data_IF_162085563733
#
_entry.id   IF_162085563733
#
_cell.length_a   1.000
_cell.length_b   1.000
_cell.length_c   1.000
_cell.angle_alpha   90.00
_cell.angle_beta   90.00
_cell.angle_gamma   90.00
#
_symmetry.space_group_name_H-M   'P 1'
#
loop_
_entity.id
_entity.type
_entity.pdbx_description
1 polymer ?
#
# COMPACT_ATOMS: atom_id res chain seq x y z
N UNK A 1 13.30 -3.52 -18.44
CA UNK A 1 12.16 -3.54 -17.26
C UNK A 1 12.92 -4.10 -16.16
N UNK A 2 13.54 -3.34 -15.17
CA UNK A 2 13.82 -3.80 -13.66
C UNK A 2 13.38 -4.83 -13.14
N UNK A 3 13.33 -5.41 -11.59
CA UNK A 3 12.62 -6.37 -11.01
C UNK A 3 11.64 -5.88 -10.08
N UNK A 4 12.17 -4.63 -9.61
CA UNK A 4 11.87 -2.99 -8.65
C UNK A 4 10.58 -2.96 -9.87
N UNK A 5 10.64 -2.31 -10.88
CA UNK A 5 9.47 -1.64 -11.77
C UNK A 5 8.82 -2.94 -11.74
N UNK A 6 8.88 -4.09 -12.00
CA UNK A 6 7.86 -5.35 -12.46
C UNK A 6 7.07 -5.66 -10.95
N UNK A 7 7.95 -5.50 -10.00
CA UNK A 7 6.77 -5.54 -8.28
C UNK A 7 6.38 -4.58 -8.12
N UNK A 8 6.77 -3.68 -8.41
CA UNK A 8 5.83 -2.43 -7.95
C UNK A 8 4.55 -2.40 -9.10
N UNK A 9 4.70 -2.81 -10.08
CA UNK A 9 3.16 -2.94 -10.95
C UNK A 9 2.31 -3.97 -10.67
N UNK A 10 2.87 -5.35 -10.31
CA UNK A 10 2.29 -5.73 -9.34
C UNK A 10 1.35 -5.63 -7.76
N UNK A 11 2.42 -4.72 -7.54
CA UNK A 11 1.56 -4.84 -5.56
C UNK A 11 0.94 -3.33 -5.79
N UNK A 12 1.34 -2.46 -6.57
CA UNK A 12 0.45 -0.74 -6.91
C UNK A 12 -0.50 -1.34 -8.32
N UNK A 13 -0.47 -2.52 -9.03
CA UNK A 13 -1.17 -2.13 -10.20
C UNK A 13 -0.57 -1.77 -11.38
N UNK A 14 -1.32 -2.11 -12.50
CA UNK A 14 -0.96 -1.55 -14.31
C UNK A 14 -2.74 -1.49 -14.57
N UNK A 15 -2.44 -0.24 -15.11
CA UNK A 15 -3.98 0.03 -15.59
C UNK A 15 -4.45 -0.72 -16.79
N UNK A 16 -3.52 -1.56 -17.45
CA UNK A 16 -3.69 -2.36 -18.66
C UNK A 16 -3.81 -3.24 -18.47
N UNK A 17 -3.45 -4.33 -17.38
CA UNK A 17 -3.62 -5.82 -17.30
C UNK A 17 -4.95 -6.73 -16.88
N UNK A 18 -5.65 -7.07 -17.30
CA UNK A 18 -6.90 -7.49 -17.56
C UNK A 18 -7.17 -8.83 -16.42
N UNK A 19 -5.80 -9.38 -16.16
CA UNK A 19 -5.40 -10.54 -15.58
C UNK A 19 -4.57 -10.52 -14.96
N UNK A 20 -4.64 -11.12 -13.42
CA UNK A 20 -3.29 -11.31 -12.42
C UNK A 20 -2.31 -12.21 -13.22
N UNK A 21 -0.82 -11.71 -13.03
CA UNK A 21 0.02 -12.53 -12.79
C UNK A 21 -0.07 -14.04 -12.41
N UNK A 22 -0.09 -15.31 -13.06
CA UNK A 22 0.08 -16.59 -11.77
C UNK A 22 0.72 -16.39 -11.09
N UNK A 23 0.82 -17.11 -10.09
CA UNK A 23 1.15 -17.71 -8.98
C UNK A 23 2.90 -17.89 -8.85
N UNK A 24 2.74 -19.09 -10.25
CA UNK A 24 4.29 -19.61 -9.86
C UNK A 24 5.10 -18.51 -10.62
N UNK A 25 4.88 -17.59 -10.99
CA UNK A 25 5.10 -16.31 -11.90
C UNK A 25 6.24 -15.54 -10.41
N UNK A 26 5.08 -15.37 -10.29
CA UNK A 26 5.12 -14.16 -8.51
C UNK A 26 6.27 -14.80 -7.82
N UNK A 27 6.08 -16.37 -7.70
CA UNK A 27 6.93 -17.13 -6.54
C UNK A 27 8.51 -17.16 -7.01
N UNK A 28 8.80 -16.95 -8.52
CA UNK A 28 9.77 -16.87 -9.18
C UNK A 28 10.19 -15.72 -8.99
N UNK A 29 9.49 -14.26 -9.49
CA UNK A 29 9.83 -13.04 -9.32
C UNK A 29 10.17 -12.54 -7.80
N UNK A 30 9.36 -13.13 -7.20
CA UNK A 30 9.93 -12.69 -5.66
C UNK A 30 10.93 -13.74 -4.73
N UNK A 31 11.25 -14.56 -5.92
CA UNK A 31 12.88 -15.02 -5.56
C UNK A 31 13.97 -14.61 -5.93
N UNK A 32 13.61 -13.90 -6.63
CA UNK A 32 14.89 -13.02 -7.90
C UNK A 32 14.93 -11.48 -7.27
N UNK A 33 14.32 -11.21 -5.62
CA UNK A 33 14.62 -10.14 -5.36
C UNK A 33 16.06 -9.69 -4.31
N UNK A 34 16.88 -9.20 -4.34
CA UNK A 34 17.89 -8.61 -4.14
C UNK A 34 18.50 -7.60 -3.29
N UNK A 35 17.50 -6.67 -3.43
CA UNK A 35 17.15 -5.81 -2.57
C UNK A 35 16.34 -5.52 -1.45
N UNK A 36 16.91 -5.07 -0.34
CA UNK A 36 15.71 -4.57 0.48
C UNK A 36 14.58 -4.33 0.14
N UNK A 37 14.30 -3.35 -0.41
CA UNK A 37 13.35 -2.57 -0.95
C UNK A 37 12.80 -3.63 -2.31
N UNK A 38 13.43 -4.54 -2.95
CA UNK A 38 12.84 -5.78 -3.49
C UNK A 38 11.89 -6.77 -2.51
N UNK A 39 12.97 -7.03 -1.52
CA UNK A 39 12.21 -8.00 -0.83
C UNK A 39 10.86 -7.69 -0.31
N UNK A 40 10.80 -6.65 -0.09
CA UNK A 40 10.00 -5.60 0.74
C UNK A 40 8.64 -5.69 -0.56
N UNK A 41 8.97 -5.14 -1.41
CA UNK A 41 7.77 -5.23 -2.73
C UNK A 41 6.86 -6.69 -2.37
N UNK A 42 8.31 -7.88 -2.76
CA UNK A 42 7.82 -9.11 -2.81
C UNK A 42 6.86 -9.58 -1.82
N UNK A 43 7.23 -8.63 -0.36
CA UNK A 43 6.27 -9.68 0.25
C UNK A 43 4.93 -8.76 0.40
N UNK A 44 4.75 -7.92 0.24
CA UNK A 44 3.51 -6.83 -0.36
C UNK A 44 2.80 -7.84 -1.67
N UNK A 45 3.05 -8.04 -1.92
CA UNK A 45 2.42 -9.11 -3.40
C UNK A 45 1.76 -10.07 -2.97
N UNK A 46 3.49 -10.77 -2.14
CA UNK A 46 2.94 -11.77 -1.48
C UNK A 46 1.54 -12.19 -0.60
N UNK A 47 1.44 -10.96 0.52
CA UNK A 47 0.31 -10.56 1.31
C UNK A 47 -0.89 -10.14 1.03
N UNK A 48 -0.75 -9.93 -0.71
CA UNK A 48 -1.99 -9.30 -1.53
C UNK A 48 -2.51 -10.82 -1.67
N UNK A 49 -1.95 -11.84 -1.89
CA UNK A 49 -2.38 -12.88 -2.47
C UNK A 49 -2.79 -14.03 -1.42
N UNK A 50 -2.47 -13.38 -0.19
CA UNK A 50 -2.70 -14.42 1.32
C UNK A 50 -1.88 -15.64 1.29
N UNK A 51 -0.53 -15.26 0.54
CA UNK A 51 0.94 -15.91 0.88
C UNK A 51 1.31 -15.19 2.25
N UNK A 52 0.42 -15.48 3.53
CA UNK A 52 1.51 -14.24 4.30
C UNK A 52 2.30 -15.25 5.39
N UNK A 53 2.46 -15.91 5.15
CA UNK A 53 3.58 -17.23 5.27
C UNK A 53 5.40 -16.51 4.80
N UNK A 54 4.64 -17.01 3.67
CA UNK A 54 6.07 -16.31 2.63
C UNK A 54 6.15 -15.08 3.10
N UNK A 55 5.47 -14.04 2.61
CA UNK A 55 5.83 -12.80 3.53
C UNK A 55 6.19 -12.40 4.27
N UNK A 56 6.04 -12.79 5.67
CA UNK A 56 6.19 -12.53 6.74
C UNK A 56 7.65 -13.02 7.16
N UNK A 57 8.25 -14.17 6.60
CA UNK A 57 9.67 -14.99 6.05
C UNK A 57 10.22 -13.55 6.07
N UNK A 58 10.37 -12.98 4.35
CA UNK A 58 10.84 -11.87 4.03
C UNK A 58 10.84 -10.60 5.24
N UNK A 59 9.21 -10.17 5.62
CA UNK A 59 9.53 -9.43 6.29
C UNK A 59 10.12 -9.39 7.28
N UNK A 60 10.38 -10.47 8.16
CA UNK A 60 10.90 -10.07 10.03
C UNK A 60 12.49 -10.05 9.53
N UNK A 61 13.12 -10.77 8.20
CA UNK A 61 14.28 -9.80 8.23
C UNK A 61 14.25 -8.79 7.81
N UNK A 62 13.59 -8.02 7.33
CA UNK A 62 13.57 -7.17 6.95
C UNK A 62 13.58 -5.67 7.89
N UNK A 63 12.52 -6.26 9.27
CA UNK A 63 12.78 -5.13 10.60
C UNK A 63 14.21 -5.11 11.07
N UNK A 64 15.24 -5.83 10.53
CA UNK A 64 16.40 -5.46 10.83
C UNK A 64 17.75 -5.13 9.95
N UNK A 65 16.58 -4.12 8.91
CA UNK A 65 17.48 -3.44 7.57
C UNK A 65 18.32 -2.33 8.14
N UNK A 66 19.06 -2.05 7.41
CA UNK A 66 19.81 -0.85 7.63
C UNK A 66 19.15 0.39 7.40
N UNK A 67 18.32 0.15 6.30
CA UNK A 67 17.29 1.25 5.59
C UNK A 67 16.18 1.17 6.32
N UNK A 68 16.16 2.57 7.19
CA UNK A 68 14.83 2.51 8.39
C UNK A 68 13.56 2.89 7.80
N UNK A 69 13.35 3.12 6.58
CA UNK A 69 12.51 3.07 5.94
C UNK A 69 12.16 2.04 5.38
N UNK A 70 12.96 0.75 5.22
CA UNK A 70 12.51 -0.26 4.96
C UNK A 70 12.16 -0.80 6.26
N UNK A 71 12.65 -1.44 7.19
CA UNK A 71 13.01 -1.35 8.34
C UNK A 71 11.39 -0.77 8.93
N UNK A 72 10.77 0.22 8.68
CA UNK A 72 9.64 0.94 9.06
C UNK A 72 8.28 0.01 8.05
N UNK A 73 8.40 0.26 6.84
CA UNK A 73 7.98 -0.38 5.88
C UNK A 73 7.00 -1.50 6.07
N UNK A 74 8.62 -2.30 6.68
CA UNK A 74 8.62 -4.11 7.07
C UNK A 74 7.60 -4.39 7.97
N UNK A 75 7.83 -3.59 9.03
CA UNK A 75 7.12 -3.84 10.35
C UNK A 75 5.76 -3.07 10.32
N UNK A 76 5.32 -1.90 9.57
CA UNK A 76 3.44 -2.10 9.02
C UNK A 76 3.66 -2.81 8.16
N UNK A 77 3.67 -3.48 7.83
CA UNK A 77 3.17 -4.43 6.64
C UNK A 77 2.98 -5.76 7.84
N UNK A 78 3.83 -6.30 8.27
CA UNK A 78 3.56 -6.88 9.28
C UNK A 78 2.09 -7.53 10.78
N UNK A 79 2.11 -5.61 10.82
CA UNK A 79 1.15 -5.52 11.42
C UNK A 79 -0.52 -5.38 10.39
N UNK A 80 -0.30 -5.29 9.40
CA UNK A 80 -1.45 -4.87 8.32
C UNK A 80 -2.09 -6.30 8.21
N UNK A 81 -0.44 -7.72 8.27
CA UNK A 81 -1.40 -9.08 8.00
C UNK A 81 -2.11 -9.23 9.30
N UNK A 82 -1.31 -9.05 10.24
CA UNK A 82 -2.19 -9.28 11.52
C UNK A 82 -3.43 -8.92 11.67
N UNK A 83 -3.77 -7.78 11.34
CA UNK A 83 -5.05 -6.63 11.42
C UNK A 83 -6.39 -7.75 10.36
N UNK A 84 -5.33 -8.47 9.00
CA UNK A 84 -6.37 -8.60 7.86
C UNK A 84 -6.87 -9.95 8.64
N UNK A 85 -6.57 -10.50 9.41
CA UNK A 85 -7.26 -11.67 10.25
C UNK A 85 -7.20 -11.30 11.57
N UNK A 86 -7.58 -10.41 12.33
CA UNK A 86 -8.68 -10.09 13.37
C UNK A 86 -7.55 -9.30 14.43
N UNK A 87 -6.52 -9.93 14.15
CA UNK A 87 -5.37 -9.93 15.76
C UNK A 87 -4.51 -7.86 15.55
N UNK A 88 -5.42 -7.24 15.81
CA UNK A 88 -5.36 -5.70 15.98
C UNK A 88 -4.09 -5.24 17.00
N UNK A 89 -4.84 -6.36 18.30
CA UNK A 89 -3.72 -5.51 19.48
C UNK A 89 -2.66 -6.51 19.30
N UNK A 90 -2.23 -7.51 18.76
CA UNK A 90 -0.67 -7.90 18.44
C UNK A 90 -0.38 -7.17 17.37
N UNK A 91 -1.18 -6.33 16.34
CA UNK A 91 -0.70 -5.53 15.18
C UNK A 91 0.23 -4.39 15.60
N UNK A 92 -0.18 -3.67 17.13
CA UNK A 92 0.20 -2.57 17.89
C UNK A 92 1.21 -2.37 17.69
N UNK A 93 2.57 -3.70 18.84
CA UNK A 93 3.57 -3.15 18.50
C UNK A 93 4.55 -3.32 17.85
N UNK A 94 4.12 -3.61 16.49
CA UNK A 94 4.85 -3.87 15.41
C UNK A 94 4.82 -2.21 14.63
N UNK A 95 3.07 -1.59 14.48
CA UNK A 95 3.14 -0.53 14.08
C UNK A 95 3.92 0.50 14.99
N UNK A 96 4.14 0.46 16.31
CA UNK A 96 4.61 1.30 17.10
C UNK A 96 6.65 1.06 16.78
N UNK A 97 6.57 -0.08 16.41
CA UNK A 97 8.27 0.33 16.20
C UNK A 97 8.17 0.42 14.71
N UNK A 98 7.51 0.48 13.63
CA UNK A 98 7.11 0.82 12.56
C UNK A 98 7.44 2.91 12.83
N UNK A 99 6.82 3.14 13.86
CA UNK A 99 6.56 4.66 13.83
C UNK A 99 8.02 4.99 14.87
N UNK A 100 8.20 4.26 15.50
CA UNK A 100 9.95 4.61 16.40
C UNK A 100 11.13 4.38 15.09
N UNK A 101 11.20 3.20 13.93
CA UNK A 101 12.19 3.55 12.89
C UNK A 101 12.41 4.46 12.35
N UNK A 102 10.99 5.56 11.96
CA UNK A 102 11.24 6.48 11.33
C UNK A 102 11.16 7.98 11.76
N UNK A 103 10.41 7.98 13.13
CA UNK A 103 10.60 9.41 14.31
C UNK A 103 11.46 10.22 14.29
N UNK A 104 11.18 11.51 13.80
CA UNK A 104 12.13 12.27 14.32
C UNK A 104 12.76 12.78 12.63
N UNK A 105 12.42 11.81 11.54
CA UNK A 105 13.10 12.18 10.73
C UNK A 105 12.00 13.28 9.69
N UNK A 106 12.59 14.04 8.64
CA UNK A 106 12.12 15.06 7.77
C UNK A 106 11.41 14.18 6.56
N UNK A 107 9.83 14.72 6.70
CA UNK A 107 9.19 13.93 5.63
C UNK A 107 9.24 14.28 4.36
N UNK A 108 9.96 15.72 3.73
CA UNK A 108 10.55 15.83 2.84
C UNK A 108 12.33 15.93 3.00
N UNK A 109 12.99 15.07 2.39
CA UNK A 109 14.34 15.59 2.73
C UNK A 109 15.17 16.80 2.28
N UNK A 110 15.98 17.28 3.35
CA UNK A 110 16.61 18.62 3.17
C UNK A 110 17.07 18.75 1.39
N UNK A 111 16.93 19.45 0.46
CA UNK A 111 17.34 19.84 -1.11
C UNK A 111 19.32 19.48 -0.70
N UNK A 112 19.55 18.52 -0.75
CA UNK A 112 20.76 17.84 -1.39
C UNK A 112 21.46 17.26 -0.22
N UNK A 113 20.42 16.57 0.75
CA UNK A 113 20.65 15.19 1.37
C UNK A 113 20.42 13.95 1.13
N UNK A 114 21.08 13.32 0.47
CA UNK A 114 21.08 11.74 0.20
C UNK A 114 20.64 11.26 1.51
N UNK A 115 19.49 11.00 1.55
CA UNK A 115 19.13 9.62 2.98
C UNK A 115 19.88 8.59 2.10
N UNK A 116 21.51 8.37 3.23
CA UNK A 116 22.12 7.36 3.20
C UNK A 116 21.69 6.21 2.11
N UNK A 117 21.93 5.23 1.53
CA UNK A 117 21.31 4.58 0.95
C UNK A 117 21.28 4.99 -1.03
N UNK A 118 21.56 5.43 -1.53
CA UNK A 118 21.86 5.92 -3.09
C UNK A 118 23.31 5.72 -3.47
N UNK A 119 23.37 4.86 -4.10
CA UNK A 119 24.55 5.06 -4.94
C UNK A 119 25.99 4.15 -4.78
N UNK A 120 26.31 3.08 -4.61
CA UNK A 120 27.18 2.44 -5.36
C UNK A 120 27.27 1.10 -5.09
N UNK A 121 28.18 0.26 -6.41
CA UNK A 121 28.79 -0.78 -6.73
C UNK A 121 28.07 -2.14 -6.79
N UNK A 122 28.36 -2.35 -7.60
CA UNK A 122 28.84 -3.96 -8.24
C UNK A 122 28.73 -4.02 -9.78
N UNK A 123 29.43 -3.05 -10.20
CA UNK A 123 29.63 -3.23 -11.75
C UNK A 123 31.01 -2.96 -12.01
N UNK A 124 32.24 -3.71 -11.84
CA UNK A 124 33.23 -4.52 -12.35
C UNK A 124 33.92 -5.26 -12.19
N UNK A 125 33.88 -6.03 -12.61
CA UNK A 125 35.29 -7.17 -13.28
C UNK A 125 35.45 -7.88 -14.80
N UNK A 126 36.37 -7.67 -15.23
CA UNK A 126 37.37 -8.14 -16.40
C UNK A 126 36.43 -8.27 -17.85
N UNK A 127 37.56 -7.04 -18.36
CA UNK A 127 38.36 -7.28 -19.27
C UNK A 127 38.04 -8.30 -20.52
N UNK A 128 38.08 -8.77 -21.63
CA UNK A 128 39.16 -8.48 -22.53
C UNK A 128 38.79 -7.82 -24.28
N UNK A 129 39.26 -7.13 -24.82
CA UNK A 129 39.62 -7.23 -26.34
C UNK A 129 38.92 -5.72 -27.45
N UNK A 130 40.22 -5.29 -28.06
CA UNK A 130 39.79 -4.78 -30.11
C UNK A 130 39.62 -3.53 -29.92
N UNK A 131 41.01 -2.85 -30.41
CA UNK A 131 41.60 -2.30 -31.25
C UNK A 131 41.07 -0.91 -31.66
N UNK A 132 41.86 -0.19 -32.06
CA UNK A 132 41.94 0.90 -33.22
C UNK A 132 40.97 1.93 -33.26
N UNK A 133 41.83 3.33 -33.23
CA UNK A 133 41.51 4.10 -34.08
C UNK A 133 40.64 5.22 -34.66
N UNK A 134 40.94 6.31 -34.48
CA UNK A 134 40.14 7.24 -35.28
C UNK A 134 39.80 8.99 -35.16
N UNK A 135 40.97 9.80 -35.10
CA UNK A 135 40.85 10.81 -35.39
C UNK A 135 40.14 11.82 -35.99
N UNK A 136 38.79 12.42 -35.53
CA UNK A 136 39.51 13.85 -36.20
C UNK A 136 38.42 15.00 -35.23
N UNK A 137 38.75 16.44 -35.60
CA UNK A 137 39.25 17.28 -34.94
C UNK A 137 37.92 18.52 -35.96
N UNK A 138 37.39 19.68 -34.84
CA UNK A 138 37.00 21.28 -35.49
C UNK A 138 35.38 20.62 -35.71
N UNK A 139 35.08 21.93 -35.64
CA UNK A 139 33.63 22.52 -35.72
C UNK A 139 33.23 23.93 -34.67
N UNK A 140 33.82 24.87 -34.49
CA UNK A 140 33.22 26.49 -33.82
C UNK A 140 32.11 26.55 -34.25
N UNK A 141 30.75 26.94 -34.09
CA UNK A 141 30.45 28.06 -34.32
C UNK A 141 29.26 28.68 -32.94
N UNK A 142 29.53 30.06 -32.57
CA UNK A 142 28.66 30.50 -31.63
C UNK A 142 27.74 31.66 -32.23
N UNK A 143 26.22 32.06 -32.08
CA UNK A 143 26.03 33.08 -32.42
C UNK A 143 25.40 33.02 -31.01
N UNK A 144 25.11 34.29 -30.25
CA UNK A 144 24.41 35.02 -29.01
C UNK A 144 23.06 34.97 -29.31
N UNK A 145 22.32 35.10 -27.60
CA UNK A 145 21.32 36.13 -27.07
C UNK A 145 20.30 35.72 -26.39
N UNK A 146 20.69 35.53 -25.01
CA UNK A 146 19.80 35.89 -24.38
C UNK A 146 20.31 35.53 -22.66
N UNK A 147 20.78 36.64 -21.73
CA UNK A 147 21.03 36.19 -20.23
C UNK A 147 20.09 35.85 -19.63
N UNK A 148 20.46 35.28 -18.31
CA UNK A 148 19.76 34.21 -17.81
C UNK A 148 18.44 34.44 -16.75
N UNK A 149 17.32 34.27 -16.95
CA UNK A 149 16.41 34.00 -15.63
C UNK A 149 16.81 33.18 -14.60
N UNK A 150 17.52 33.52 -13.66
CA UNK A 150 17.83 32.64 -12.69
C UNK A 150 16.73 32.74 -11.83
N UNK A 151 15.70 31.41 -12.30
CA UNK A 151 15.34 30.67 -11.62
C UNK A 151 15.85 29.33 -11.07
N UNK A 152 16.31 29.60 -9.42
CA UNK A 152 16.87 27.96 -9.08
C UNK A 152 15.70 27.52 -9.65
N UNK A 153 15.41 26.72 -10.43
CA UNK A 153 14.76 25.11 -10.25
C UNK A 153 14.93 24.69 -9.35
N UNK A 154 14.29 24.88 -7.67
CA UNK A 154 14.62 23.70 -7.09
C UNK A 154 14.23 22.37 -7.93
N UNK A 155 15.15 22.10 -7.94
CA UNK A 155 15.35 20.23 -7.97
C UNK A 155 14.49 19.25 -6.85
N UNK A 156 13.59 19.70 -6.50
CA UNK A 156 11.77 19.02 -5.94
C UNK A 156 12.61 17.61 -5.86
N UNK A 157 12.98 17.04 -4.73
CA UNK A 157 13.56 15.83 -4.63
C UNK A 157 12.07 15.20 -4.49
N UNK A 158 11.11 14.69 -5.53
CA UNK A 158 10.09 14.03 -5.79
C UNK A 158 9.37 13.14 -4.92
N UNK A 159 8.52 13.15 -4.06
CA UNK A 159 8.15 11.71 -3.29
C UNK A 159 8.08 10.59 -4.21
N UNK A 160 8.31 9.98 -3.31
CA UNK A 160 8.34 7.92 -3.99
C UNK A 160 6.29 7.92 -3.89
N UNK A 161 6.32 7.72 -5.48
CA UNK A 161 4.89 7.74 -5.95
C UNK A 161 4.63 6.48 -5.44
N UNK A 162 5.14 5.79 -5.08
CA UNK A 162 4.29 4.83 -4.25
C UNK A 162 4.34 4.62 -2.72
N UNK A 163 5.13 5.79 -2.02
CA UNK A 163 5.18 5.64 -0.82
C UNK A 163 6.28 5.07 -0.19
N UNK A 164 7.35 4.74 -0.79
CA UNK A 164 8.66 4.25 -0.57
C UNK A 164 9.71 4.93 0.32
N UNK A 165 9.32 5.88 1.05
CA UNK A 165 9.75 7.03 1.39
C UNK A 165 9.87 7.24 2.82
N UNK A 166 10.14 8.29 3.17
CA UNK A 166 10.07 8.73 5.04
C UNK A 166 8.48 8.52 5.47
N UNK A 167 8.19 9.86 4.57
CA UNK A 167 6.44 9.95 4.84
C UNK A 167 5.67 8.66 4.33
N UNK A 168 5.83 8.19 3.46
CA UNK A 168 4.92 7.15 3.19
C UNK A 168 5.43 5.83 4.65
N UNK A 169 6.35 5.87 4.95
CA UNK A 169 6.38 4.95 6.07
C UNK A 169 5.74 5.14 7.47
N UNK A 170 5.89 6.82 7.78
CA UNK A 170 5.54 7.28 8.81
C UNK A 170 4.17 7.42 8.48
N UNK A 171 3.39 7.40 7.30
CA UNK A 171 2.03 7.84 7.37
C UNK A 171 1.27 6.09 7.32
N UNK A 172 1.80 5.41 7.35
CA UNK A 172 1.57 3.76 7.50
C UNK A 172 1.52 3.26 8.56
N UNK A 173 2.53 4.07 9.40
CA UNK A 173 3.04 3.45 10.45
C UNK A 173 1.66 4.17 11.68
N UNK A 174 1.67 5.70 11.56
CA UNK A 174 0.30 6.29 12.08
C UNK A 174 -1.18 5.72 12.07
N UNK A 175 -0.96 5.46 10.02
CA UNK A 175 -2.51 5.08 10.04
C UNK A 175 -2.74 3.39 10.83
N UNK A 176 -1.45 2.58 10.42
CA UNK A 176 -1.33 1.33 11.03
C UNK A 176 -2.12 1.71 12.97
N UNK A 177 -1.46 2.51 13.25
CA UNK A 177 -1.54 2.62 14.57
C UNK A 177 -3.20 2.94 14.82
N UNK A 178 -3.81 3.93 14.07
CA UNK A 178 -4.88 4.64 14.42
C UNK A 178 -5.64 3.49 13.83
N UNK A 179 -5.55 2.80 12.90
CA UNK A 179 -6.76 0.94 12.67
C UNK A 179 -6.76 0.16 13.90
N UNK A 180 -6.09 0.04 14.62
CA UNK A 180 -5.44 -0.50 16.00
C UNK A 180 -6.06 -0.07 17.14
N UNK A 181 -6.81 1.64 17.26
CA UNK A 181 -7.25 2.31 18.20
C UNK A 181 -8.72 1.94 17.50
N UNK A 182 -9.19 1.66 16.93
CA UNK A 182 -10.98 1.44 15.93
C UNK A 182 -10.90 -0.11 16.63
N UNK A 183 -10.39 -1.09 16.67
CA UNK A 183 -10.73 -2.56 17.06
C UNK A 183 -10.32 -2.34 18.37
N UNK A 184 -9.88 -1.65 19.19
CA UNK A 184 -9.69 -0.68 20.78
C UNK A 184 -10.86 -0.61 21.29
N UNK A 185 -11.89 -0.03 20.63
CA UNK A 185 -13.20 0.76 20.84
C UNK A 185 -12.57 2.22 20.88
N UNK A 186 -11.94 3.52 20.08
CA UNK A 186 -10.56 4.15 20.22
C UNK A 186 -11.02 5.00 19.42
N UNK A 187 -12.74 5.19 18.57
CA UNK A 187 -12.60 5.67 17.36
C UNK A 187 -12.12 7.02 17.69
N UNK A 188 -12.48 7.74 18.82
CA UNK A 188 -12.05 9.55 18.94
C UNK A 188 -9.95 10.07 18.54
N UNK A 189 -9.62 8.81 19.45
CA UNK A 189 -8.05 8.64 18.91
C UNK A 189 -7.33 8.55 17.37
N UNK A 190 -8.30 7.37 17.10
CA UNK A 190 -8.07 7.10 15.55
C UNK A 190 -8.42 8.47 14.42
N UNK A 191 -9.38 9.36 14.74
CA UNK A 191 -9.69 10.27 14.00
C UNK A 191 -8.36 11.15 14.00
N UNK A 192 -7.86 11.60 15.28
CA UNK A 192 -6.44 12.51 15.62
C UNK A 192 -5.19 11.80 14.89
N UNK A 193 -5.08 10.84 14.83
CA UNK A 193 -3.79 9.69 14.46
C UNK A 193 -4.22 10.09 12.88
N UNK A 194 -5.50 9.97 12.32
CA UNK A 194 -5.79 9.98 10.95
C UNK A 194 -5.66 11.49 10.41
N UNK A 195 -6.20 12.63 11.08
CA UNK A 195 -6.03 14.44 11.16
C UNK A 195 -4.40 14.48 11.61
N UNK A 196 -3.02 14.02 12.12
CA UNK A 196 -2.23 14.13 12.04
C UNK A 196 -1.27 13.49 10.65
N UNK A 197 -1.83 12.63 9.80
CA UNK A 197 -1.75 12.15 9.04
C UNK A 197 -1.61 12.68 7.91
N UNK A 198 -2.87 13.28 7.60
CA UNK A 198 -3.30 14.07 6.60
C UNK A 198 -2.77 15.38 6.65
N UNK A 199 -2.92 16.04 7.69
CA UNK A 199 -1.87 17.61 8.06
C UNK A 199 -0.65 17.61 7.88
N UNK A 200 -0.11 16.62 8.07
CA UNK A 200 1.65 16.46 8.10
C UNK A 200 1.85 16.07 6.52
N UNK A 201 1.36 15.21 5.65
CA UNK A 201 1.24 15.05 4.09
C UNK A 201 0.92 16.35 3.48
N UNK A 202 -0.05 17.11 4.10
CA UNK A 202 -0.35 18.72 3.22
C UNK A 202 0.63 19.86 3.60
N UNK A 203 0.97 19.82 4.85
CA UNK A 203 2.22 20.57 5.14
C UNK A 203 3.87 19.80 4.01
N UNK A 204 3.75 18.53 4.01
CA UNK A 204 5.08 18.57 3.13
C UNK A 204 5.10 18.37 2.33
N UNK A 205 3.95 17.87 1.82
CA UNK A 205 3.71 18.07 -0.13
C UNK A 205 2.65 19.26 -0.49
N UNK A 206 1.93 19.82 0.08
CA UNK A 206 0.37 20.52 -0.79
C UNK A 206 -0.70 19.14 -0.37
N UNK A 207 -1.67 20.40 -0.77
CA UNK A 207 -3.00 19.69 -0.95
C UNK A 207 -3.14 18.88 -2.44
N UNK A 208 -2.67 17.60 -2.42
CA UNK A 208 -2.96 16.48 -3.26
C UNK A 208 -1.75 16.27 -3.16
N UNK A 209 -0.74 16.38 -3.52
CA UNK A 209 0.82 16.45 -3.32
C UNK A 209 1.18 14.99 -2.44
N UNK A 210 2.54 14.76 -3.04
CA UNK A 210 2.61 12.99 -2.50
C UNK A 210 2.18 11.91 -2.83
N UNK A 211 2.12 11.07 -1.99
CA UNK A 211 1.81 9.24 -2.40
C UNK A 211 0.62 9.62 -2.45
N UNK A 212 0.12 9.24 -3.58
CA UNK A 212 -1.61 8.52 -3.46
C UNK A 212 -1.87 7.52 -2.75
N UNK A 213 -0.89 6.80 -2.56
CA UNK A 213 -1.17 5.55 -1.75
C UNK A 213 -1.24 5.41 -0.01
N UNK A 214 -0.87 6.72 0.33
CA UNK A 214 -0.64 7.33 1.82
C UNK A 214 -1.69 8.05 1.93
N UNK A 215 -2.46 8.75 0.81
CA UNK A 215 -3.86 9.96 1.05
C UNK A 215 -5.14 8.40 1.02
N UNK A 216 -5.00 7.63 0.01
CA UNK A 216 -5.92 6.80 -0.22
C UNK A 216 -6.12 5.82 1.35
N UNK A 217 -5.23 5.43 1.64
CA UNK A 217 -5.11 4.83 3.21
C UNK A 217 -5.10 6.08 4.25
N UNK A 218 -5.28 6.72 4.24
CA UNK A 218 -5.97 7.82 4.98
C UNK A 218 -7.23 7.88 5.24
N UNK A 219 -8.01 8.26 3.90
CA UNK A 219 -9.47 8.33 3.59
C UNK A 219 -9.66 6.83 4.13
N UNK A 220 -9.48 5.96 3.63
CA UNK A 220 -9.70 4.27 4.42
C UNK A 220 -9.85 4.58 6.14
N UNK A 221 -8.65 4.64 6.23
CA UNK A 221 -8.75 4.57 8.29
C UNK A 221 -10.07 5.69 8.73
N UNK A 222 -9.98 7.08 7.95
CA UNK A 222 -10.93 7.88 8.06
C UNK A 222 -12.36 7.31 8.08
N UNK A 223 -12.80 6.71 7.06
CA UNK A 223 -13.87 6.42 6.70
C UNK A 223 -14.27 5.04 7.58
N UNK A 224 -13.40 4.51 8.18
CA UNK A 224 -13.05 3.17 9.65
C UNK A 224 -14.11 3.74 10.45
N UNK A 225 -13.15 4.91 10.80
CA UNK A 225 -13.14 5.85 12.35
C UNK A 225 -14.88 6.43 12.10
N UNK A 226 -15.15 7.20 11.09
CA UNK A 226 -15.98 7.62 11.03
C UNK A 226 -17.45 7.02 11.26
N UNK A 227 -17.38 5.68 10.67
CA UNK A 227 -18.00 4.66 10.52
C UNK A 227 -18.38 4.21 12.33
N UNK A 228 -17.00 3.53 12.88
CA UNK A 228 -16.91 3.30 14.53
C UNK A 228 -17.38 4.31 15.19
N UNK A 229 -17.11 5.58 14.92
CA UNK A 229 -17.87 7.05 15.64
C UNK A 229 -19.51 7.31 15.60
N UNK A 230 -20.48 6.21 14.56
CA UNK A 230 -21.47 6.52 14.44
C UNK A 230 -21.84 8.00 13.50
N UNK A 231 -20.96 7.91 12.67
CA UNK A 231 -20.90 9.15 11.77
C UNK A 231 -20.86 8.76 10.16
N UNK A 232 -21.56 8.14 9.36
CA UNK A 232 -22.18 7.53 7.87
C UNK A 232 -21.44 8.17 7.02
N UNK A 233 -22.03 9.31 7.46
CA UNK A 233 -21.92 10.84 6.30
C UNK A 233 -20.36 11.62 5.88
N UNK A 234 -19.57 10.96 7.02
CA UNK A 234 -18.30 11.46 6.59
C UNK A 234 -17.27 10.56 6.59
N UNK A 235 -18.14 9.26 6.47
CA UNK A 235 -17.40 8.02 5.76
C UNK A 235 -17.92 8.10 4.42
N UNK A 236 -18.96 8.12 3.64
CA UNK A 236 -18.94 8.32 2.86
C UNK A 236 -18.36 9.47 1.76
N UNK A 237 -18.19 10.76 2.61
CA UNK A 237 -17.27 11.46 1.93
C UNK A 237 -15.71 11.17 2.05
N UNK A 238 -14.65 10.89 2.97
CA UNK A 238 -13.64 10.23 2.82
C UNK A 238 -13.39 8.97 1.59
N UNK A 239 -14.26 7.99 1.61
CA UNK A 239 -14.42 7.30 0.63
C UNK A 239 -14.46 7.31 -0.83
N UNK A 240 -15.17 8.34 -1.03
CA UNK A 240 -15.48 9.30 -2.29
C UNK A 240 -14.39 10.41 -2.68
N UNK A 241 -13.52 10.83 -1.88
CA UNK A 241 -12.43 11.30 -1.93
C UNK A 241 -11.30 10.52 -2.17
N UNK A 242 -11.17 9.36 -1.66
CA UNK A 242 -10.23 8.36 -1.87
C UNK A 242 -10.44 8.42 -3.54
N UNK A 243 -11.57 7.45 -3.74
CA UNK A 243 -11.99 7.02 -5.16
C UNK A 243 -12.06 8.20 -6.24
N UNK A 244 -11.82 9.36 -5.51
CA UNK A 244 -11.61 10.65 -6.54
C UNK A 244 -10.19 10.43 -7.38
N UNK A 245 -9.30 10.43 -6.03
CA UNK A 245 -7.79 10.46 -6.08
C UNK A 245 -7.34 9.34 -6.76
N UNK A 246 -8.47 8.03 -6.88
CA UNK A 246 -7.80 6.78 -7.67
C UNK A 246 -8.12 7.23 -9.29
N UNK A 247 -9.12 8.26 -9.49
CA UNK A 247 -9.19 8.57 -10.94
C UNK A 247 -8.64 9.24 -11.82
N UNK A 248 -8.38 10.75 -10.59
CA UNK A 248 -7.71 11.71 -10.88
C UNK A 248 -6.46 11.87 -10.96
N UNK A 249 -5.85 10.75 -10.79
CA UNK A 249 -4.10 9.76 -10.39
C UNK A 249 -3.51 10.27 -12.17
N UNK A 250 -2.52 11.41 -12.28
CA UNK A 250 -2.27 11.10 -13.95
C UNK A 250 -1.08 9.72 -13.71
N UNK A 251 -0.78 8.45 -12.88
CA UNK A 251 -0.37 7.51 -13.00
C UNK A 251 -1.39 6.51 -12.77
N UNK A 252 -1.21 5.15 -13.83
CA UNK A 252 -2.09 4.11 -13.56
C UNK A 252 -2.75 3.70 -11.68
N UNK A 253 -3.77 3.43 -11.52
CA UNK A 253 -4.50 3.63 -10.12
C UNK A 253 -3.85 2.30 -9.26
N UNK A 254 -3.64 1.53 -8.20
CA UNK A 254 -3.65 0.42 -7.81
C UNK A 254 -4.49 -0.30 -7.88
N UNK A 255 -4.94 -1.23 -8.43
CA UNK A 255 -6.34 -2.39 -8.92
C UNK A 255 -6.81 -3.12 -7.66
N UNK A 256 -5.48 -3.20 -7.07
CA UNK A 256 -6.11 -3.49 -5.38
C UNK A 256 -6.72 -2.29 -4.20
N UNK A 257 -5.88 -0.90 -4.55
CA UNK A 257 -6.61 -0.21 -4.03
C UNK A 257 -7.91 0.61 -4.17
N UNK A 258 -8.22 0.03 -5.71
CA UNK A 258 -9.41 0.55 -6.07
C UNK A 258 -10.37 -0.01 -5.60
N UNK A 259 -10.31 -1.62 -5.70
CA UNK A 259 -11.56 -2.40 -5.21
C UNK A 259 -11.28 -2.48 -3.84
N UNK A 260 -10.30 -2.09 -3.19
CA UNK A 260 -10.50 -2.25 -1.38
C UNK A 260 -11.32 -0.86 -1.12
N UNK A 261 -10.61 0.43 -2.03
CA UNK A 261 -11.72 1.54 -1.68
C UNK A 261 -13.18 1.49 -2.29
N UNK A 262 -13.32 0.85 -3.17
CA UNK A 262 -14.97 0.32 -3.47
C UNK A 262 -15.43 -0.13 -2.58
N UNK A 263 -15.23 -1.01 -1.89
CA UNK A 263 -15.45 -1.78 -0.46
C UNK A 263 -15.51 -1.11 0.36
N UNK A 264 -14.96 0.36 0.98
CA UNK A 264 -15.08 0.95 1.78
C UNK A 264 -16.40 1.70 1.73
N UNK A 265 -16.22 2.91 0.03
CA UNK A 265 -17.56 3.08 -0.20
C UNK A 265 -18.68 2.17 0.20
N UNK A 266 -19.18 1.48 -0.77
CA UNK A 266 -20.16 0.35 -0.28
C UNK A 266 -20.89 0.50 1.11
N UNK A 267 -19.33 -0.28 2.27
CA UNK A 267 -19.66 -0.04 3.43
C UNK A 267 -20.18 0.98 4.30
N UNK A 268 -20.27 2.20 3.52
CA UNK A 268 -20.12 3.61 3.75
C UNK A 268 -21.47 3.93 3.60
N UNK A 269 -21.81 3.62 1.94
CA UNK A 269 -23.06 3.81 1.55
C UNK A 269 -24.19 3.19 2.78
N UNK A 270 -24.35 1.47 2.18
CA UNK A 270 -24.75 1.01 3.42
C UNK A 270 -24.95 1.58 4.80
N UNK A 271 -24.29 1.89 5.45
CA UNK A 271 -24.16 2.36 6.90
C UNK A 271 -25.11 3.73 6.88
N UNK A 272 -24.91 4.63 5.71
CA UNK A 272 -25.56 5.56 5.65
C UNK A 272 -27.00 5.70 5.35
N UNK A 273 -27.37 4.22 4.92
CA UNK A 273 -28.92 3.93 4.24
C UNK A 273 -29.14 4.23 2.87
N UNK A 274 -28.03 4.86 2.40
CA UNK A 274 -27.59 5.66 0.72
C UNK A 274 -27.16 5.12 -0.23
N UNK A 275 -28.10 4.98 -1.14
CA UNK A 275 -27.89 4.54 -2.62
C UNK A 275 -27.52 2.90 -2.71
N UNK A 276 -28.04 2.00 -2.02
CA UNK A 276 -28.06 0.86 -2.20
C UNK A 276 -27.66 0.03 -3.52
N UNK A 277 -27.95 0.22 -4.71
CA UNK A 277 -27.80 0.15 -6.26
C UNK A 277 -26.76 0.26 -6.09
N UNK A 278 -25.77 1.23 -5.60
CA UNK A 278 -24.42 1.41 -6.21
C UNK A 278 -23.55 0.81 -5.34
N UNK A 279 -24.18 1.00 -3.69
CA UNK A 279 -23.10 -0.22 -3.00
C UNK A 279 -22.89 -1.70 -3.78
N UNK A 280 -24.12 -2.64 -3.94
CA UNK A 280 -24.34 -3.23 -4.93
C UNK A 280 -23.43 -3.64 -6.21
N UNK A 281 -23.21 -2.33 -6.62
CA UNK A 281 -22.45 -2.28 -8.18
C UNK A 281 -20.94 -2.22 -7.47
N UNK A 282 -20.87 -1.40 -6.47
CA UNK A 282 -19.53 -1.42 -6.27
C UNK A 282 -18.68 -2.53 -5.55
N UNK A 283 -19.18 -3.20 -4.81
CA UNK A 283 -18.89 -4.52 -4.29
C UNK A 283 -19.09 -5.34 -5.63
N UNK A 284 -20.18 -5.79 -6.49
CA UNK A 284 -19.62 -6.29 -7.51
C UNK A 284 -18.78 -6.18 -8.12
N UNK A 285 -18.37 -4.80 -8.71
CA UNK A 285 -17.02 -4.38 -9.16
C UNK A 285 -15.71 -5.09 -8.56
N UNK A 286 -15.53 -4.66 -7.38
CA UNK A 286 -14.60 -5.07 -6.64
C UNK A 286 -14.28 -6.26 -6.63
N UNK A 287 -15.47 -7.24 -6.39
CA UNK A 287 -15.48 -8.75 -6.27
C UNK A 287 -14.89 -9.36 -7.77
N UNK A 288 -14.93 -8.86 -9.20
CA UNK A 288 -14.71 -9.08 -10.02
C UNK A 288 -13.35 -8.53 -9.95
N UNK A 289 -12.44 -7.76 -10.11
CA UNK A 289 -11.18 -7.52 -9.79
C UNK A 289 -10.74 -8.72 -8.81
N UNK A 290 -11.02 -8.34 -7.22
CA UNK A 290 -10.30 -9.25 -6.42
C UNK A 290 -10.11 -10.93 -6.95
N UNK A 291 -11.49 -11.51 -7.80
CA UNK A 291 -11.39 -12.77 -7.80
C UNK A 291 -10.52 -12.82 -9.73
N UNK A 292 -10.35 -11.73 -10.18
CA UNK A 292 -9.27 -12.06 -11.55
C UNK A 292 -7.96 -11.69 -10.89
N UNK A 293 -7.42 -11.15 -10.23
CA UNK A 293 -6.33 -10.96 -9.34
C UNK A 293 -5.87 -11.64 -8.17
N UNK A 294 -6.68 -12.66 -8.04
CA UNK A 294 -6.33 -13.27 -6.59
C UNK A 294 -6.01 -12.81 -5.24
N UNK A 295 -7.05 -11.51 -5.00
CA UNK A 295 -6.49 -10.95 -4.05
C UNK A 295 -7.26 -11.63 -2.96
N UNK A 296 -6.72 -12.41 -2.58
CA UNK A 296 -7.31 -13.64 -1.72
C UNK A 296 -7.40 -12.67 -0.05
N UNK A 297 -6.25 -11.85 0.47
CA UNK A 297 -6.50 -10.56 1.36
C UNK A 297 -7.87 -10.18 1.30
N UNK A 298 -8.35 -9.48 0.76
CA UNK A 298 -9.71 -8.82 0.43
C UNK A 298 -10.72 -9.58 0.05
N UNK A 299 -10.72 -11.50 -0.54
CA UNK A 299 -12.08 -12.19 -1.03
C UNK A 299 -13.33 -12.24 0.10
N UNK A 300 -12.87 -12.76 1.10
CA UNK A 300 -13.67 -12.91 2.06
C UNK A 300 -14.40 -11.55 2.81
N UNK A 301 -13.81 -10.58 2.98
CA UNK A 301 -14.86 -9.41 3.38
C UNK A 301 -15.67 -9.10 2.72
N UNK A 302 -15.45 -8.57 1.18
CA UNK A 302 -15.97 -8.53 0.12
C UNK A 302 -17.09 -9.55 0.24
N UNK A 303 -16.79 -10.52 0.68
CA UNK A 303 -18.11 -11.58 -0.12
C UNK A 303 -19.14 -11.35 1.37
N UNK A 304 -18.41 -10.90 2.58
CA UNK A 304 -19.48 -10.72 3.77
C UNK A 304 -20.62 -9.61 3.41
N UNK A 305 -19.54 -8.58 2.77
CA UNK A 305 -20.14 -7.39 2.03
C UNK A 305 -21.44 -7.27 1.00
N UNK A 306 -20.92 -8.61 -0.19
CA UNK A 306 -21.82 -9.11 -0.86
C UNK A 306 -23.13 -9.68 0.02
N UNK A 307 -23.16 -9.99 1.10
CA UNK A 307 -24.19 -10.91 1.74
C UNK A 307 -25.39 -9.68 2.44
N UNK A 308 -24.47 -8.20 2.35
CA UNK A 308 -25.36 -7.52 2.87
C UNK A 308 -25.56 -6.33 1.50
N UNK A 309 -25.39 -6.41 0.21
CA UNK A 309 -26.05 -5.91 -0.55
C UNK A 309 -26.87 -6.91 -1.74
N UNK A 310 -26.52 -8.35 -1.32
CA UNK A 310 -27.59 -9.10 -2.20
C UNK A 310 -28.08 -10.02 -1.38
N UNK A 311 -29.18 -9.67 -0.58
CA UNK A 311 -30.06 -10.76 0.72
C UNK A 311 -30.41 -12.01 -0.02
N UNK A 312 -31.05 -12.50 -0.84
CA UNK A 312 -31.04 -13.49 -1.84
C UNK A 312 -30.08 -14.34 -1.97
N UNK A 313 -28.83 -13.94 -2.31
CA UNK A 313 -27.61 -14.68 -2.28
C UNK A 313 -26.82 -15.11 -0.95
N UNK A 314 -27.09 -14.00 -0.09
CA UNK A 314 -26.33 -13.84 1.18
C UNK A 314 -25.46 -15.18 2.15
N UNK A 315 -26.54 -16.22 1.83
CA UNK A 315 -26.27 -17.38 2.52
C UNK A 315 -25.06 -17.95 1.41
N UNK A 316 -24.86 -18.18 0.71
CA UNK A 316 -24.05 -18.55 -0.55
C UNK A 316 -22.65 -17.72 -0.11
N UNK A 317 -23.02 -16.47 0.13
CA UNK A 317 -21.61 -15.24 -0.11
C UNK A 317 -21.07 -15.71 1.15
N UNK A 318 -21.88 -15.92 2.10
CA UNK A 318 -21.36 -16.13 3.72
C UNK A 318 -20.56 -17.69 3.65
N UNK A 319 -20.72 -18.65 3.03
CA UNK A 319 -20.81 -19.92 2.96
C UNK A 319 -19.38 -19.73 2.36
N UNK A 320 -18.80 -18.52 1.13
CA UNK A 320 -17.70 -18.86 0.29
C UNK A 320 -16.59 -18.10 0.82
N UNK A 321 -17.37 -16.54 2.08
CA UNK A 321 -16.20 -16.17 2.70
C UNK A 321 -15.86 -16.98 4.02
N UNK A 322 -16.38 -17.95 4.09
CA UNK A 322 -16.19 -18.75 5.14
C UNK A 322 -15.16 -19.91 4.43
N UNK A 323 -15.13 -20.81 3.32
CA UNK A 323 -14.22 -21.61 2.71
C UNK A 323 -13.04 -20.64 2.31
N UNK A 324 -13.03 -19.18 1.96
CA UNK A 324 -11.94 -18.56 1.45
C UNK A 324 -10.86 -18.44 2.70
N UNK A 325 -11.50 -18.19 3.82
CA UNK A 325 -10.91 -17.96 5.02
C UNK A 325 -10.13 -19.60 5.24
N UNK A 326 -10.23 -20.57 5.25
CA UNK A 326 -10.64 -21.73 5.39
C UNK A 326 -9.16 -22.32 4.78
N UNK A 327 -9.05 -21.86 3.34
CA UNK A 327 -7.94 -21.72 2.27
C UNK A 327 -6.80 -21.44 2.53
N UNK A 328 -6.99 -19.90 3.33
CA UNK A 328 -6.07 -18.96 3.83
C UNK A 328 -5.20 -19.76 4.74
N UNK A 329 -6.22 -20.03 6.00
CA UNK A 329 -5.13 -20.85 6.88
C UNK A 329 -4.03 -21.32 6.97
N UNK A 330 -3.93 -22.27 5.71
CA UNK A 330 -2.40 -23.45 5.76
C UNK A 330 -1.37 -22.59 5.35
N UNK A 331 -2.07 -21.12 4.54
CA UNK A 331 -0.73 -20.42 4.06
C UNK A 331 -0.70 -18.94 5.04
N UNK A 332 -0.95 -19.24 6.37
CA UNK A 332 -0.50 -18.42 7.33
C UNK A 332 0.68 -18.70 8.42
N UNK A 333 1.47 -17.89 8.89
CA UNK A 333 2.13 -18.22 9.87
C UNK A 333 1.76 -18.72 11.29
N UNK A 334 2.18 -19.75 12.42
CA UNK A 334 1.31 -20.15 13.34
C UNK A 334 0.80 -18.94 14.13
N UNK A 335 1.20 -17.93 14.42
CA UNK A 335 0.95 -16.92 15.43
C UNK A 335 -0.46 -16.14 14.51
N UNK A 336 -0.44 -15.75 13.33
CA UNK A 336 -1.91 -15.80 12.34
C UNK A 336 -2.49 -15.91 12.62
N UNK A 337 -2.30 -17.68 12.58
CA UNK A 337 -3.79 -18.59 12.42
C UNK A 337 -3.90 -18.51 14.29
N UNK A 338 -3.56 -18.61 14.97
CA UNK A 338 -3.98 -18.33 16.22
C UNK A 338 -4.85 -17.17 16.63
N UNK A 339 -4.44 -15.94 16.13
CA UNK A 339 -5.19 -14.60 15.88
C UNK A 339 -6.43 -14.83 15.02
N UNK A 340 -6.34 -15.64 13.94
CA UNK A 340 -7.85 -15.71 12.68
C UNK A 340 -8.47 -16.59 13.79
N UNK A 341 -8.63 -17.85 14.32
CA UNK A 341 -9.11 -18.69 15.26
C UNK A 341 -9.73 -17.75 16.75
N UNK A 342 -8.86 -17.36 16.95
CA UNK A 342 -9.60 -16.17 18.06
C UNK A 342 -10.41 -15.11 17.95
N UNK A 343 -10.02 -14.18 16.58
CA UNK A 343 -11.11 -13.16 16.35
C UNK A 343 -12.73 -13.61 16.13
N UNK A 344 -13.35 -12.73 16.69
CA UNK A 344 -14.64 -12.38 16.66
C UNK A 344 -15.10 -12.38 15.02
N UNK A 345 -14.11 -11.49 14.61
CA UNK A 345 -14.28 -10.85 13.04
C UNK A 345 -14.12 -11.81 11.78
N UNK A 346 -13.57 -12.90 12.25
CA UNK A 346 -12.60 -13.99 11.44
C UNK A 346 -13.98 -15.14 11.09
N UNK A 347 -14.48 -15.05 9.95
CA UNK A 347 -15.59 -16.36 9.78
C UNK A 347 -14.63 -17.94 9.65
N UNK A 348 -13.82 -18.09 10.80
CA UNK A 348 -13.55 -19.26 10.50
C UNK A 348 -14.22 -20.62 11.21
#
# INVERSE_FOLDING_TARGET
MTLENHLRRIAFGDPGESTATPDHRIAGTASGARTDRECWLAAVVLGARGRYAAATTLLRRLRHSRDVVIASLAASTIASHRRQLGGHAAALPADGAALAAVAGLPLVPAAGESVAGVDADSADRNAADGDAAGRNTAGRNAVAGQGPATGTDAVGIAADADGVDVAGAWADALLGLAADQLALGRPALARRLVGEVTAGLDAAFGNGGGSVRSRVRAAWVGAEAALAGGDPATAVASAEAALHLLRSGSRATPVRHRAKTELVLAAALLAAGSDPARAAELVASALTVIDAHGFASLSWPARLLAAETDPAGADEHRRRATREVHALLPRVDPELRRLAVESPWVPV
#
